data_IF_913054104215
#
_entry.id   IF_913054104215
#
_cell.length_a   1.000
_cell.length_b   1.000
_cell.length_c   1.000
_cell.angle_alpha   90.00
_cell.angle_beta   90.00
_cell.angle_gamma   90.00
#
_symmetry.space_group_name_H-M   'P 1'
#
loop_
_entity.id
_entity.type
_entity.pdbx_description
1 polymer ?
#
# COMPACT_ATOMS: atom_id res chain seq x y z
N UNK A 1 22.01 -32.20 -13.49
CA UNK A 1 21.71 -32.05 -11.93
C UNK A 1 21.08 -30.79 -11.42
N UNK A 2 19.82 -31.57 -10.98
CA UNK A 2 18.98 -30.33 -10.53
C UNK A 2 19.03 -30.06 -9.11
N UNK A 3 18.95 -28.17 -8.99
CA UNK A 3 19.78 -27.48 -7.47
C UNK A 3 18.09 -27.47 -6.79
N UNK A 4 17.60 -28.52 -6.00
CA UNK A 4 16.46 -28.45 -5.30
C UNK A 4 16.98 -27.31 -4.14
N UNK A 5 15.66 -26.15 -4.33
CA UNK A 5 15.57 -24.88 -4.22
C UNK A 5 14.65 -25.44 -2.64
N UNK A 6 16.12 -25.05 -1.56
CA UNK A 6 15.34 -24.84 0.00
C UNK A 6 14.78 -23.82 0.22
N UNK A 7 13.66 -23.70 0.76
CA UNK A 7 12.86 -22.49 1.46
C UNK A 7 13.84 -21.76 2.42
N UNK A 8 14.23 -20.38 2.05
CA UNK A 8 14.99 -19.51 3.19
C UNK A 8 16.74 -19.59 2.44
N UNK A 9 17.11 -20.39 1.73
CA UNK A 9 18.79 -20.15 1.05
C UNK A 9 18.66 -18.92 0.24
N UNK A 10 20.01 -18.74 0.47
CA UNK A 10 20.82 -17.17 0.03
C UNK A 10 20.27 -17.27 -1.56
N UNK A 11 20.11 -17.97 -2.19
CA UNK A 11 19.94 -18.39 -3.52
C UNK A 11 18.43 -17.31 -3.88
N UNK A 12 17.01 -18.14 -3.14
CA UNK A 12 15.84 -17.45 -3.32
C UNK A 12 15.93 -16.25 -2.63
N UNK A 13 16.48 -15.38 -1.59
CA UNK A 13 16.98 -14.27 -1.14
C UNK A 13 16.95 -13.38 -2.60
N UNK A 14 18.24 -13.84 -3.11
CA UNK A 14 18.78 -13.03 -4.55
C UNK A 14 17.57 -12.70 -5.70
N UNK A 15 17.17 -13.86 -5.61
CA UNK A 15 15.75 -14.06 -6.59
C UNK A 15 14.64 -13.11 -6.38
N UNK A 16 14.09 -13.81 -5.16
CA UNK A 16 13.35 -12.63 -4.40
C UNK A 16 13.62 -11.20 -4.71
N UNK A 17 14.75 -10.98 -4.11
CA UNK A 17 15.21 -9.10 -3.69
C UNK A 17 15.33 -9.02 -5.58
N UNK A 18 15.65 -9.38 -6.08
CA UNK A 18 15.73 -9.24 -7.87
C UNK A 18 14.72 -9.07 -8.48
N UNK A 19 13.23 -9.91 -7.97
CA UNK A 19 12.01 -10.00 -8.19
C UNK A 19 11.10 -8.67 -7.80
N UNK A 20 11.86 -8.57 -6.62
CA UNK A 20 11.24 -7.63 -5.64
C UNK A 20 11.43 -5.89 -6.35
N UNK A 21 12.90 -5.77 -6.19
CA UNK A 21 13.41 -4.85 -7.23
C UNK A 21 12.73 -4.41 -8.65
N UNK A 22 12.46 -5.59 -9.14
CA UNK A 22 11.40 -5.39 -10.15
C UNK A 22 10.22 -4.68 -10.00
N UNK A 23 9.50 -5.30 -8.92
CA UNK A 23 7.86 -5.06 -9.13
C UNK A 23 7.94 -3.28 -8.13
N UNK A 24 8.82 -3.02 -7.15
CA UNK A 24 9.13 -1.94 -6.96
C UNK A 24 9.46 -0.65 -7.92
N UNK A 25 10.53 -1.60 -8.63
CA UNK A 25 10.53 -0.37 -10.46
C UNK A 25 9.32 -0.03 -11.13
N UNK A 26 8.74 -1.63 -11.31
CA UNK A 26 7.46 -1.48 -12.17
C UNK A 26 6.45 -0.37 -11.09
N UNK A 27 6.28 -0.38 -10.09
CA UNK A 27 5.34 0.71 -8.91
C UNK A 27 5.73 1.74 -9.36
N UNK A 28 7.00 2.05 -9.12
CA UNK A 28 7.49 3.81 -9.35
C UNK A 28 7.17 4.05 -10.78
N UNK A 29 7.63 3.17 -11.65
CA UNK A 29 7.35 4.04 -13.21
C UNK A 29 5.51 4.36 -13.26
N UNK A 30 4.85 3.76 -12.91
CA UNK A 30 3.25 3.71 -12.61
C UNK A 30 3.10 4.67 -11.84
N UNK A 31 3.45 5.16 -10.70
CA UNK A 31 3.02 6.09 -10.12
C UNK A 31 3.92 7.77 -10.77
N UNK A 32 5.05 7.36 -11.06
CA UNK A 32 4.90 9.16 -12.22
C UNK A 32 4.34 9.07 -13.23
N UNK A 33 4.05 8.19 -14.17
CA UNK A 33 3.11 8.02 -15.30
C UNK A 33 1.85 8.58 -14.45
N UNK A 34 0.98 8.04 -13.67
CA UNK A 34 -0.39 8.64 -12.46
C UNK A 34 -0.06 9.74 -12.88
N UNK A 35 1.08 10.66 -12.22
CA UNK A 35 1.56 11.95 -11.13
C UNK A 35 1.44 13.28 -12.93
N UNK A 36 2.11 12.22 -13.86
CA UNK A 36 2.17 12.86 -15.46
C UNK A 36 0.75 13.16 -16.23
N UNK A 37 -0.10 11.85 -15.54
CA UNK A 37 -1.32 11.58 -16.49
C UNK A 37 -2.47 13.01 -16.85
N UNK A 38 -2.30 14.00 -15.76
CA UNK A 38 -3.25 15.25 -15.70
C UNK A 38 -2.66 16.03 -17.04
N UNK A 39 -1.08 16.09 -17.31
CA UNK A 39 -0.58 16.59 -18.36
C UNK A 39 0.10 18.16 -17.24
N UNK A 40 -0.74 18.21 -16.32
CA UNK A 40 -0.17 19.14 -15.14
C UNK A 40 0.30 18.90 -13.80
N UNK A 41 0.94 19.44 -13.46
CA UNK A 41 1.47 19.37 -11.82
C UNK A 41 0.87 20.48 -11.51
N UNK A 42 0.15 20.47 -9.96
CA UNK A 42 -0.02 21.13 -8.86
C UNK A 42 0.71 21.72 -8.11
N UNK A 43 0.04 22.67 -7.62
CA UNK A 43 0.91 23.20 -6.25
C UNK A 43 1.16 21.83 -5.10
N UNK A 44 -0.66 21.64 -5.23
CA UNK A 44 -0.89 20.21 -3.91
C UNK A 44 -0.25 18.66 -4.13
N UNK A 45 -0.13 18.51 -5.70
CA UNK A 45 0.41 17.78 -6.39
C UNK A 45 1.68 17.59 -5.51
N UNK A 46 2.65 18.92 -5.58
CA UNK A 46 4.38 18.64 -5.40
C UNK A 46 4.85 18.06 -3.87
N UNK A 47 3.74 18.33 -2.93
CA UNK A 47 3.86 17.92 -1.58
C UNK A 47 3.50 16.23 -1.37
N UNK A 48 2.83 15.96 -1.95
CA UNK A 48 2.25 14.82 -2.27
C UNK A 48 3.27 13.65 -3.25
N UNK A 49 3.60 14.34 -4.21
CA UNK A 49 5.29 13.37 -4.61
C UNK A 49 5.97 13.44 -4.09
N UNK A 50 6.46 14.57 -3.52
CA UNK A 50 7.51 14.87 -2.41
C UNK A 50 7.57 13.74 -1.34
N UNK A 51 6.14 13.68 -0.81
CA UNK A 51 6.11 12.56 0.38
C UNK A 51 6.23 10.99 0.05
N UNK A 52 6.11 10.89 -1.16
CA UNK A 52 5.76 9.36 -2.06
C UNK A 52 7.33 9.28 -2.37
N UNK A 53 8.15 10.07 -2.88
CA UNK A 53 9.45 10.08 -3.10
C UNK A 53 10.38 9.73 -1.79
N UNK A 54 10.52 10.62 -0.71
CA UNK A 54 10.70 10.09 0.25
C UNK A 54 10.46 9.14 0.90
N UNK A 55 9.55 8.33 1.04
CA UNK A 55 8.84 6.80 1.36
C UNK A 55 9.32 6.22 0.42
N UNK A 56 9.54 6.16 -0.67
CA UNK A 56 10.40 5.50 -1.83
C UNK A 56 11.93 5.20 -1.33
N UNK A 57 12.44 6.71 -1.12
CA UNK A 57 13.95 6.41 -0.77
C UNK A 57 14.33 5.94 0.53
N UNK A 58 13.53 5.77 1.63
CA UNK A 58 13.36 5.55 3.08
C UNK A 58 13.55 3.65 2.83
N UNK A 59 12.41 3.05 1.90
CA UNK A 59 12.68 1.97 1.93
C UNK A 59 13.79 0.92 0.46
N UNK A 60 13.91 1.88 -0.19
CA UNK A 60 14.61 1.03 -1.33
C UNK A 60 15.78 2.14 -1.34
N UNK A 61 16.41 3.24 -0.82
CA UNK A 61 17.43 3.73 -0.86
C UNK A 61 18.00 4.37 -2.52
N UNK A 62 16.56 4.54 -3.23
CA UNK A 62 16.26 4.43 -4.60
C UNK A 62 17.12 6.19 -4.68
N UNK A 63 18.07 6.44 -5.76
CA UNK A 63 18.87 7.91 -6.08
C UNK A 63 18.23 8.77 -7.01
N UNK A 64 17.03 8.26 -8.06
CA UNK A 64 16.60 8.62 -8.48
C UNK A 64 15.11 9.62 -7.88
N UNK A 65 14.84 9.01 -6.81
CA UNK A 65 13.93 9.81 -5.53
C UNK A 65 14.41 10.50 -4.80
N UNK A 66 16.04 10.26 -4.31
CA UNK A 66 16.63 11.47 -3.49
C UNK A 66 16.59 12.64 -4.16
N UNK A 67 17.26 12.24 -5.86
CA UNK A 67 17.44 13.75 -6.52
C UNK A 67 15.85 14.48 -6.95
N UNK A 68 15.32 13.52 -7.10
CA UNK A 68 13.54 13.86 -7.37
C UNK A 68 13.39 14.72 -6.06
N UNK A 69 13.60 14.69 -4.71
CA UNK A 69 13.56 15.34 -2.91
C UNK A 69 13.89 16.48 -3.25
N UNK A 70 15.16 16.55 -3.74
CA UNK A 70 16.27 17.69 -3.70
C UNK A 70 15.77 18.78 -4.88
N UNK A 71 15.47 18.29 -5.92
CA UNK A 71 14.78 19.12 -7.51
C UNK A 71 13.11 19.69 -6.97
N UNK A 72 12.43 18.80 -6.41
CA UNK A 72 11.25 19.58 -6.09
C UNK A 72 11.48 20.90 -4.29
N UNK A 73 12.84 20.44 -3.70
CA UNK A 73 13.34 21.27 -2.40
C UNK A 73 13.80 22.63 -3.10
N UNK A 74 14.38 22.24 -4.32
CA UNK A 74 14.66 23.96 -4.66
C UNK A 74 14.13 24.51 -5.44
N UNK A 75 13.14 24.04 -6.16
CA UNK A 75 11.78 24.79 -7.34
C UNK A 75 10.85 25.80 -5.94
N UNK A 76 11.57 27.15 -6.31
CA UNK A 76 11.19 28.18 -5.67
C UNK A 76 10.31 29.11 -6.77
N UNK A 77 9.20 29.21 -6.94
CA UNK A 77 8.45 29.72 -8.09
C UNK A 77 7.37 28.91 -8.89
N UNK A 78 6.69 29.41 -10.09
CA UNK A 78 6.03 29.14 -11.18
C UNK A 78 6.78 28.08 -11.82
N UNK A 79 6.99 26.73 -11.02
CA UNK A 79 8.23 25.32 -11.28
C UNK A 79 7.33 24.13 -12.16
N UNK A 80 5.95 24.11 -11.94
CA UNK A 80 4.61 22.99 -12.40
C UNK A 80 5.35 22.77 -13.90
N UNK A 81 5.92 23.45 -14.54
CA UNK A 81 6.36 22.86 -15.88
C UNK A 81 7.77 21.86 -15.80
N UNK A 82 8.68 22.45 -15.29
CA UNK A 82 9.96 22.04 -15.10
C UNK A 82 9.87 20.79 -14.32
N UNK A 83 8.94 20.42 -13.06
CA UNK A 83 8.93 19.35 -12.29
C UNK A 83 8.37 18.81 -13.31
N UNK A 84 7.52 18.98 -14.26
CA UNK A 84 6.88 17.94 -15.43
C UNK A 84 8.03 17.24 -16.03
N UNK A 85 8.94 18.47 -16.38
CA UNK A 85 9.84 17.78 -17.50
C UNK A 85 11.29 16.90 -17.04
N UNK A 86 11.49 17.12 -15.46
CA UNK A 86 12.19 16.29 -14.28
C UNK A 86 11.27 14.64 -14.61
N UNK A 87 9.93 14.76 -14.46
CA UNK A 87 9.33 13.81 -13.59
C UNK A 87 9.63 12.50 -15.28
N UNK A 88 9.57 13.58 -16.25
CA UNK A 88 9.27 12.91 -17.85
C UNK A 88 10.24 12.08 -17.73
N UNK A 89 11.52 13.10 -17.53
CA UNK A 89 12.92 12.55 -17.88
C UNK A 89 13.13 11.14 -17.11
N UNK A 90 12.71 10.79 -15.74
CA UNK A 90 13.26 9.85 -15.33
C UNK A 90 12.20 8.94 -15.63
N UNK A 91 10.95 9.05 -16.33
CA UNK A 91 10.29 7.81 -16.73
C UNK A 91 10.89 7.24 -17.85
N UNK A 92 10.80 8.51 -18.74
CA UNK A 92 11.81 7.61 -20.35
C UNK A 92 13.15 7.73 -20.16
N UNK A 93 13.63 7.80 -18.95
CA UNK A 93 15.29 6.99 -18.68
C UNK A 93 15.02 5.39 -18.01
N UNK A 94 14.06 5.63 -17.08
CA UNK A 94 13.54 3.93 -16.61
C UNK A 94 12.94 3.48 -17.63
N UNK A 95 12.24 3.74 -18.08
CA UNK A 95 11.22 2.81 -19.30
C UNK A 95 12.27 1.88 -20.51
N UNK A 96 13.43 2.80 -20.88
CA UNK A 96 14.18 2.35 -22.03
C UNK A 96 14.79 1.23 -21.57
N UNK A 97 15.11 0.22 -20.36
CA UNK A 97 15.79 -1.09 -19.89
C UNK A 97 14.73 -1.72 -19.38
N UNK A 98 13.19 -0.93 -19.14
CA UNK A 98 12.04 -1.89 -18.80
C UNK A 98 11.22 -2.39 -19.99
N UNK A 99 11.44 -3.62 -19.81
CA UNK A 99 10.88 -3.95 -21.13
C UNK A 99 9.44 -4.95 -20.01
N UNK A 100 8.43 -4.72 -20.31
CA UNK A 100 7.37 -5.35 -19.72
C UNK A 100 7.27 -6.79 -19.82
N UNK A 101 7.26 -7.49 -19.32
CA UNK A 101 7.95 -9.04 -19.55
C UNK A 101 6.92 -10.04 -18.44
N UNK A 102 6.24 -9.83 -17.93
CA UNK A 102 5.02 -10.39 -17.03
C UNK A 102 4.07 -9.55 -16.50
N UNK A 103 2.84 -10.40 -16.44
CA UNK A 103 1.74 -10.08 -16.09
C UNK A 103 1.46 -9.13 -14.68
N UNK A 104 2.46 -9.55 -13.77
CA UNK A 104 2.88 -8.87 -12.62
C UNK A 104 3.39 -7.20 -13.00
N UNK A 105 4.39 -7.70 -13.98
CA UNK A 105 4.84 -6.16 -13.60
C UNK A 105 3.71 -5.14 -14.62
N UNK A 106 2.34 -5.70 -15.26
CA UNK A 106 1.70 -4.50 -15.84
C UNK A 106 0.80 -4.45 -14.74
N UNK A 107 0.58 -5.46 -13.91
CA UNK A 107 -0.22 -5.25 -12.51
C UNK A 107 0.50 -3.99 -11.65
N UNK A 108 1.59 -4.04 -11.26
CA UNK A 108 2.40 -3.66 -10.53
C UNK A 108 2.62 -2.34 -10.59
N UNK A 109 2.74 -1.88 -12.36
CA UNK A 109 2.65 -0.48 -13.32
C UNK A 109 1.57 0.02 -13.02
N UNK A 110 0.22 -0.51 -13.24
CA UNK A 110 -1.38 -0.31 -13.45
C UNK A 110 -1.52 0.31 -11.52
N UNK A 111 -1.15 -0.55 -10.65
CA UNK A 111 -1.64 0.10 -8.92
C UNK A 111 -0.38 1.53 -8.86
N UNK A 112 0.58 1.31 -9.09
CA UNK A 112 1.82 2.77 -9.44
C UNK A 112 0.58 3.36 -9.69
N UNK A 113 0.21 3.56 -11.36
CA UNK A 113 -0.44 4.54 -12.01
C UNK A 113 -1.72 4.92 -11.47
N UNK A 114 -2.35 3.85 -10.87
CA UNK A 114 -3.65 4.57 -9.91
C UNK A 114 -3.40 5.36 -8.15
N UNK A 115 -2.47 4.98 -7.60
CA UNK A 115 -1.34 5.54 -6.73
C UNK A 115 -1.29 7.37 -7.55
N UNK A 116 -0.11 7.35 -8.15
CA UNK A 116 -0.03 8.50 -8.87
C UNK A 116 -1.16 9.49 -9.36
N UNK A 117 -2.50 9.14 -9.77
CA UNK A 117 -3.17 10.01 -10.16
C UNK A 117 -4.35 10.29 -8.65
N UNK A 118 -4.49 9.45 -7.89
CA UNK A 118 -4.81 9.77 -6.38
C UNK A 118 -3.89 10.29 -5.53
N UNK A 119 -2.70 10.77 -5.25
CA UNK A 119 -1.62 11.41 -4.93
C UNK A 119 -2.25 12.45 -3.78
N UNK A 120 -2.96 13.47 -5.06
CA UNK A 120 -3.54 15.06 -4.33
C UNK A 120 -4.44 14.84 -3.87
N UNK A 121 -5.57 13.15 -3.88
CA UNK A 121 -6.91 13.31 -3.78
C UNK A 121 -7.76 14.03 -4.36
N UNK A 122 -7.68 14.88 -5.66
CA UNK A 122 -8.06 15.21 -6.90
C UNK A 122 -8.31 14.78 -7.91
N UNK A 123 -9.14 13.85 -8.72
CA UNK A 123 -8.79 13.47 -9.70
C UNK A 123 -9.74 14.50 -11.00
N UNK A 124 -8.88 14.67 -11.88
CA UNK A 124 -9.09 15.18 -13.47
C UNK A 124 -10.11 14.29 -13.64
N UNK A 125 -10.53 14.60 -14.97
CA UNK A 125 -11.63 14.05 -15.90
C UNK A 125 -10.10 13.50 -16.69
N UNK A 126 -9.30 14.03 -17.46
CA UNK A 126 -8.17 13.53 -17.88
C UNK A 126 -7.40 12.22 -17.44
N UNK A 127 -7.39 12.57 -15.94
CA UNK A 127 -6.78 11.17 -15.56
C UNK A 127 -7.50 10.16 -15.25
N UNK A 128 -8.97 9.94 -15.67
CA UNK A 128 -9.97 9.42 -15.44
C UNK A 128 -9.72 8.59 -16.69
N UNK A 129 -9.73 9.48 -17.74
CA UNK A 129 -10.01 8.44 -19.16
C UNK A 129 -8.78 8.17 -19.33
N UNK A 130 -7.27 8.41 -19.12
CA UNK A 130 -5.80 7.61 -19.37
C UNK A 130 -6.22 6.53 -18.05
N UNK A 131 -6.97 6.34 -17.04
CA UNK A 131 -7.21 5.36 -16.74
C UNK A 131 -7.95 4.08 -17.20
N UNK A 132 -9.19 4.60 -18.06
CA UNK A 132 -9.71 3.90 -18.86
C UNK A 132 -9.09 3.58 -20.11
N UNK A 133 -8.05 4.06 -20.74
CA UNK A 133 -7.16 3.29 -21.40
C UNK A 133 -6.21 2.82 -21.62
N UNK A 134 -5.63 3.14 -19.98
CA UNK A 134 -4.93 2.42 -19.56
C UNK A 134 -5.30 0.70 -19.11
N UNK A 135 -6.57 0.64 -18.94
CA UNK A 135 -7.24 -0.97 -18.87
C UNK A 135 -7.64 -1.41 -20.31
N UNK A 136 -8.14 -0.52 -21.00
CA UNK A 136 -8.45 -1.24 -22.56
C UNK A 136 -7.41 -1.77 -23.05
N UNK A 137 -6.33 -1.29 -23.34
CA UNK A 137 -5.14 -1.44 -23.94
C UNK A 137 -4.69 -2.84 -22.87
N UNK A 138 -4.67 -3.11 -21.63
CA UNK A 138 -4.31 -4.46 -21.47
C UNK A 138 -5.21 -5.22 -20.97
N UNK A 139 -6.03 -6.04 -21.73
CA UNK A 139 -7.07 -6.88 -21.35
C UNK A 139 -6.86 -7.88 -19.89
N UNK A 140 -5.21 -8.13 -19.90
CA UNK A 140 -5.04 -8.80 -18.58
C UNK A 140 -5.22 -8.34 -17.30
N UNK A 141 -5.37 -6.64 -17.22
CA UNK A 141 -5.77 -6.57 -16.12
C UNK A 141 -7.64 -6.45 -15.91
N UNK A 142 -8.04 -7.17 -16.79
CA UNK A 142 -9.81 -7.17 -16.64
C UNK A 142 -9.60 -8.25 -16.24
N UNK A 143 -8.37 -9.62 -16.15
CA UNK A 143 -8.82 -10.35 -15.05
C UNK A 143 -9.03 -10.30 -13.12
N UNK A 144 -8.41 -9.76 -13.13
CA UNK A 144 -9.27 -8.97 -11.48
C UNK A 144 -10.16 -8.29 -11.50
N UNK A 145 -11.02 -8.86 -10.85
CA UNK A 145 -12.35 -8.42 -10.86
C UNK A 145 -12.91 -6.73 -10.37
N UNK A 146 -11.56 -6.32 -9.57
CA UNK A 146 -11.75 -4.79 -8.77
C UNK A 146 -11.25 -4.14 -10.11
N UNK A 147 -10.49 -4.53 -10.77
CA UNK A 147 -10.25 -3.56 -12.13
C UNK A 147 -11.09 -3.18 -12.54
N UNK A 148 -11.85 -4.35 -13.42
CA UNK A 148 -13.45 -4.67 -13.94
C UNK A 148 -14.16 -3.53 -13.11
N UNK A 149 -14.82 -3.88 -11.67
CA UNK A 149 -14.69 -2.91 -11.21
C UNK A 149 -14.75 -1.32 -11.48
N UNK A 150 -13.54 -1.21 -11.06
CA UNK A 150 -13.09 0.42 -10.93
C UNK A 150 -13.32 1.01 -12.29
N UNK A 151 -13.23 -0.02 -13.52
CA UNK A 151 -13.57 0.67 -14.73
C UNK A 151 -14.79 0.78 -14.89
N UNK A 152 -15.87 0.13 -14.62
CA UNK A 152 -17.04 0.01 -14.52
C UNK A 152 -17.60 1.71 -13.53
N UNK A 153 -17.11 2.46 -12.39
CA UNK A 153 -17.15 3.05 -11.97
C UNK A 153 -16.70 4.56 -12.91
N UNK A 154 -15.45 4.02 -12.77
CA UNK A 154 -14.77 5.49 -13.75
C UNK A 154 -15.49 5.76 -14.74
N UNK A 155 -16.02 4.78 -16.03
CA UNK A 155 -16.42 4.81 -17.43
C UNK A 155 -18.30 5.62 -16.81
N UNK A 156 -18.63 5.45 -15.81
CA UNK A 156 -20.16 6.15 -15.75
C UNK A 156 -19.72 7.64 -15.07
N UNK A 157 -18.67 7.54 -14.06
CA UNK A 157 -18.45 8.36 -13.48
C UNK A 157 -17.76 9.74 -14.46
N UNK A 158 -17.34 9.76 -15.74
CA UNK A 158 -17.14 10.21 -16.61
C UNK A 158 -17.92 10.84 -18.12
N UNK A 159 -19.32 9.85 -17.90
CA UNK A 159 -19.92 9.22 -19.00
C UNK A 159 -21.00 11.03 -19.43
N UNK A 160 -21.20 11.66 -18.29
CA UNK A 160 -21.79 12.95 -18.51
C UNK A 160 -20.94 14.47 -19.34
N UNK A 161 -19.73 14.01 -18.97
CA UNK A 161 -18.43 15.02 -19.28
C UNK A 161 -18.00 15.65 -18.01
N UNK A 162 -18.24 15.35 -17.01
CA UNK A 162 -18.35 16.25 -15.52
C UNK A 162 -17.79 15.14 -14.49
N UNK A 163 -17.08 15.83 -14.05
CA UNK A 163 -16.78 14.96 -12.39
C UNK A 163 -16.96 15.26 -11.34
N UNK A 164 -18.10 14.90 -10.69
CA UNK A 164 -18.47 15.71 -9.62
C UNK A 164 -17.71 15.30 -8.16
N UNK A 165 -17.32 15.99 -7.16
CA UNK A 165 -17.08 15.23 -5.72
C UNK A 165 -17.16 14.22 -5.39
N UNK A 166 -18.23 13.57 -5.41
CA UNK A 166 -19.25 12.29 -4.86
C UNK A 166 -18.26 11.38 -5.63
N UNK A 167 -17.92 11.59 -7.04
CA UNK A 167 -17.67 11.00 -8.26
C UNK A 167 -16.00 10.43 -7.90
N UNK A 168 -15.07 11.75 -7.64
CA UNK A 168 -14.25 12.08 -7.38
C UNK A 168 -13.47 10.89 -6.28
N UNK A 169 -14.34 10.96 -4.92
CA UNK A 169 -14.14 10.16 -3.96
C UNK A 169 -14.65 8.80 -3.85
N UNK A 170 -15.87 8.59 -4.70
CA UNK A 170 -15.72 6.94 -5.02
C UNK A 170 -15.01 6.42 -5.78
N UNK A 171 -14.17 6.86 -6.87
CA UNK A 171 -12.98 6.33 -7.90
C UNK A 171 -12.02 6.65 -6.56
N UNK A 172 -11.46 7.73 -5.98
CA UNK A 172 -10.30 7.31 -5.30
C UNK A 172 -10.87 6.29 -4.16
N UNK A 173 -11.76 6.17 -3.42
CA UNK A 173 -11.96 4.89 -2.46
C UNK A 173 -11.43 3.65 -3.14
N UNK A 174 -11.93 3.20 -4.64
CA UNK A 174 -11.52 2.17 -4.66
C UNK A 174 -10.19 1.86 -5.39
N UNK A 175 -9.79 3.39 -5.79
CA UNK A 175 -7.83 2.98 -6.01
C UNK A 175 -7.54 2.24 -4.62
N UNK A 176 -7.66 3.14 -3.07
CA UNK A 176 -7.25 2.66 -2.37
C UNK A 176 -7.23 1.50 -2.07
N UNK A 177 -8.67 1.09 -2.66
CA UNK A 177 -8.69 -0.11 -2.17
C UNK A 177 -8.17 -1.35 -2.96
N UNK A 178 -8.08 -0.81 -4.15
CA UNK A 178 -6.95 -1.38 -4.83
C UNK A 178 -5.82 -1.60 -4.85
N UNK A 179 -5.15 -0.70 -4.68
CA UNK A 179 -3.61 -0.27 -4.12
C UNK A 179 -2.97 -0.77 -3.06
N UNK A 180 -3.85 -0.67 -1.83
CA UNK A 180 -3.94 -0.94 -0.62
C UNK A 180 -4.38 -2.79 -0.53
N UNK A 181 -4.90 -3.79 -1.29
CA UNK A 181 -4.93 -4.99 -1.52
C UNK A 181 -4.28 -5.34 -2.85
N UNK A 182 -2.91 -4.49 -3.38
CA UNK A 182 -2.22 -5.35 -3.86
C UNK A 182 -0.87 -5.01 -2.96
N UNK A 183 -0.49 -4.38 -2.69
CA UNK A 183 0.09 -4.14 -1.49
C UNK A 183 0.76 -5.30 -0.80
N UNK A 184 -0.25 -6.12 -0.20
CA UNK A 184 -0.41 -7.38 0.25
C UNK A 184 0.51 -8.59 -0.89
N UNK A 185 0.32 -8.59 -2.16
CA UNK A 185 0.99 -9.38 -2.87
C UNK A 185 2.09 -9.03 -3.54
N UNK A 186 2.42 -7.60 -3.25
CA UNK A 186 3.29 -7.48 -3.91
C UNK A 186 4.68 -6.87 -2.93
N UNK A 187 4.52 -6.74 -1.42
CA UNK A 187 5.19 -6.71 -0.54
C UNK A 187 5.78 -4.78 -0.76
N UNK A 188 4.78 -3.90 -1.11
CA UNK A 188 5.09 -2.83 -1.36
C UNK A 188 4.41 -1.66 -0.89
N UNK A 189 4.79 -0.93 0.09
CA UNK A 189 4.03 0.33 1.54
C UNK A 189 3.68 1.36 -0.03
N UNK A 190 2.58 1.74 -0.18
CA UNK A 190 2.22 3.09 -0.79
C UNK A 190 1.17 3.88 0.05
N UNK A 191 0.84 4.99 -0.26
CA UNK A 191 0.51 6.23 0.04
C UNK A 191 -0.38 6.21 1.41
N UNK A 192 0.25 6.77 2.04
CA UNK A 192 -0.63 8.03 2.78
C UNK A 192 -2.48 7.93 3.19
N UNK A 193 -2.94 6.73 3.68
CA UNK A 193 -4.27 6.56 3.92
C UNK A 193 -4.11 5.30 5.12
N UNK A 194 -3.34 5.58 6.13
CA UNK A 194 -4.69 5.01 7.17
C UNK A 194 -5.42 6.05 7.51
N UNK A 195 -6.69 5.79 7.18
CA UNK A 195 -7.80 6.45 7.79
C UNK A 195 -7.67 6.35 8.88
N UNK A 196 -8.08 7.31 9.96
CA UNK A 196 -8.69 6.76 11.42
C UNK A 196 -9.32 5.56 11.83
N UNK A 197 -8.82 4.55 11.53
CA UNK A 197 -9.24 3.33 11.15
C UNK A 197 -10.15 2.77 12.81
N UNK A 198 -11.28 2.87 13.34
CA UNK A 198 -12.07 2.45 14.84
C UNK A 198 -10.97 1.34 14.77
N UNK A 199 -10.65 1.59 16.52
CA UNK A 199 -10.44 0.16 16.86
C UNK A 199 -8.42 -0.01 16.87
N UNK A 200 -7.81 0.55 15.93
CA UNK A 200 -6.24 0.79 16.14
C UNK A 200 -6.14 1.73 17.59
N UNK A 201 -5.26 0.44 18.04
CA UNK A 201 -4.69 0.94 19.47
C UNK A 201 -3.26 1.59 19.24
N UNK A 202 -3.34 3.29 19.25
CA UNK A 202 -2.06 4.13 18.95
C UNK A 202 -1.34 4.20 20.05
N UNK A 203 -1.34 4.31 20.95
CA UNK A 203 -1.06 4.23 22.30
C UNK A 203 -0.87 3.06 23.08
N UNK A 204 0.94 2.78 23.26
CA UNK A 204 0.79 1.33 23.92
C UNK A 204 0.58 1.79 25.16
N UNK A 205 0.07 2.72 26.14
CA UNK A 205 -0.16 2.52 27.38
C UNK A 205 -1.22 2.00 27.87
N UNK A 206 -2.54 1.78 26.48
CA UNK A 206 -3.55 1.71 26.50
C UNK A 206 -4.11 0.08 26.59
N UNK A 207 -2.41 -0.58 26.09
CA UNK A 207 -2.22 -2.17 25.91
C UNK A 207 -2.36 -2.89 27.66
N UNK A 208 -3.22 -3.18 27.81
CA UNK A 208 -3.96 -4.15 29.06
C UNK A 208 -3.49 -5.69 29.14
N UNK A 209 -2.36 -6.01 29.63
CA UNK A 209 -1.79 -7.99 29.41
C UNK A 209 -3.09 -8.61 30.13
N UNK A 210 -2.62 -8.59 31.15
CA UNK A 210 -3.53 -8.83 32.34
C UNK A 210 -4.86 -9.15 31.90
N UNK A 211 -4.97 -10.30 32.25
CA UNK A 211 -6.60 -11.16 32.09
C UNK A 211 -7.28 -10.62 30.62
N UNK A 212 -6.37 -10.24 29.69
CA UNK A 212 -6.90 -9.75 28.47
C UNK A 212 -6.68 -10.89 27.39
N UNK A 213 -7.44 -11.04 26.08
CA UNK A 213 -7.59 -11.61 25.70
C UNK A 213 -6.85 -11.68 24.47
N UNK A 214 -5.51 -12.00 23.70
CA UNK A 214 -4.83 -11.97 22.40
C UNK A 214 -5.07 -12.98 21.81
N UNK A 215 -4.80 -12.86 20.16
CA UNK A 215 -4.58 -13.56 18.95
C UNK A 215 -3.42 -12.52 18.23
N UNK A 216 -2.47 -13.41 18.02
CA UNK A 216 -1.23 -13.21 17.14
C UNK A 216 -1.29 -13.88 15.51
N UNK A 217 -1.43 -12.66 14.48
CA UNK A 217 -1.31 -12.82 12.79
C UNK A 217 -0.21 -11.93 12.40
N UNK A 218 -0.04 -12.99 11.09
CA UNK A 218 1.34 -12.64 10.43
C UNK A 218 2.54 -13.14 10.98
N UNK A 219 3.55 -12.67 10.27
CA UNK A 219 5.21 -13.07 10.45
C UNK A 219 5.71 -11.70 11.28
N UNK A 220 6.11 -11.81 12.15
CA UNK A 220 6.47 -11.13 13.13
C UNK A 220 8.04 -10.38 12.94
N UNK A 221 9.01 -9.39 13.24
CA UNK A 221 10.21 -8.77 13.19
C UNK A 221 10.73 -9.00 14.66
N UNK A 222 9.91 -9.05 15.37
CA UNK A 222 10.81 -9.60 16.65
C UNK A 222 10.71 -10.77 17.51
N UNK A 223 10.29 -11.51 16.14
CA UNK A 223 10.82 -12.97 16.39
C UNK A 223 9.48 -14.09 16.54
N UNK A 224 9.66 -15.39 16.64
CA UNK A 224 8.66 -16.55 16.09
C UNK A 224 7.58 -16.31 17.25
N UNK A 225 6.30 -16.51 16.22
CA UNK A 225 5.01 -16.63 17.07
C UNK A 225 4.94 -16.89 18.43
N UNK A 226 5.65 -18.01 18.79
CA UNK A 226 5.72 -18.96 20.12
C UNK A 226 6.40 -17.77 21.39
N UNK A 227 7.28 -16.90 20.55
CA UNK A 227 8.14 -16.33 21.82
C UNK A 227 7.17 -15.03 21.82
N UNK A 228 6.50 -14.69 20.89
CA UNK A 228 5.48 -13.18 21.00
C UNK A 228 4.16 -13.94 22.23
N UNK A 229 3.75 -14.93 21.76
CA UNK A 229 2.85 -15.62 22.68
C UNK A 229 3.00 -15.92 24.55
N UNK A 230 3.95 -16.41 24.37
CA UNK A 230 4.78 -16.39 25.46
C UNK A 230 5.58 -14.93 26.46
N UNK A 231 5.83 -13.90 25.70
CA UNK A 231 5.24 -12.53 26.38
C UNK A 231 4.32 -12.00 27.18
N UNK A 232 3.06 -12.67 25.83
CA UNK A 232 1.88 -11.94 26.44
C UNK A 232 1.42 -12.92 27.37
N UNK A 233 1.52 -14.04 27.34
CA UNK A 233 1.49 -15.23 28.94
C UNK A 233 2.16 -15.04 29.80
N UNK A 234 3.59 -14.75 29.90
CA UNK A 234 4.23 -14.68 30.83
C UNK A 234 4.23 -12.84 31.71
N UNK A 235 2.77 -11.61 31.42
CA UNK A 235 2.85 -10.74 31.50
C UNK A 235 0.94 -10.72 31.93
N UNK A 236 0.52 -12.26 31.80
CA UNK A 236 -0.95 -12.58 32.57
C UNK A 236 -1.69 -12.36 31.45
N UNK A 237 -1.63 -12.31 30.46
CA UNK A 237 -2.22 -12.41 29.29
C UNK A 237 -2.75 -13.67 28.38
N UNK A 238 -4.32 -14.00 27.83
CA UNK A 238 -4.42 -15.30 27.40
C UNK A 238 -4.42 -15.22 26.31
N UNK A 239 -3.71 -15.87 24.91
CA UNK A 239 -3.12 -16.28 23.66
C UNK A 239 -4.71 -17.34 23.22
N UNK A 240 -4.83 -17.16 22.17
CA UNK A 240 -6.21 -17.71 21.51
C UNK A 240 -5.96 -18.04 19.88
N UNK A 241 -5.86 -18.78 19.33
CA UNK A 241 -5.56 -19.18 17.93
C UNK A 241 -6.68 -18.90 16.72
N UNK A 242 -7.80 -18.56 17.21
CA UNK A 242 -8.64 -17.77 16.33
C UNK A 242 -9.66 -16.70 17.64
N UNK A 243 -10.28 -15.90 16.63
CA UNK A 243 -10.71 -14.77 17.06
C UNK A 243 -12.06 -15.04 17.80
N UNK A 244 -12.64 -15.01 19.19
CA UNK A 244 -13.66 -15.03 19.73
C UNK A 244 -14.22 -14.04 20.36
N UNK A 245 -15.93 -14.05 20.99
CA UNK A 245 -15.98 -13.04 22.06
C UNK A 245 -15.20 -12.62 23.00
N UNK A 246 -14.70 -13.29 23.69
CA UNK A 246 -13.53 -13.04 24.43
C UNK A 246 -12.18 -12.27 24.44
N UNK A 247 -12.09 -11.78 22.93
CA UNK A 247 -10.82 -11.51 22.30
C UNK A 247 -10.78 -10.00 22.46
N UNK A 248 -10.02 -9.37 23.27
CA UNK A 248 -9.85 -7.99 22.97
C UNK A 248 -9.07 -7.23 22.08
N UNK A 249 -7.56 -8.04 22.13
CA UNK A 249 -6.28 -7.51 21.32
C UNK A 249 -6.27 -8.03 19.93
N UNK A 250 -6.09 -8.01 19.16
CA UNK A 250 -5.51 -8.62 17.74
C UNK A 250 -4.13 -8.04 17.44
N UNK A 251 -3.02 -8.44 17.65
CA UNK A 251 -1.56 -8.03 17.17
C UNK A 251 -1.27 -8.41 15.81
N UNK A 252 -1.29 -7.66 15.31
CA UNK A 252 -0.34 -7.47 13.62
C UNK A 252 1.10 -7.36 13.45
N UNK A 253 1.08 -8.30 12.76
CA UNK A 253 2.92 -8.13 12.56
C UNK A 253 2.95 -6.75 11.62
N UNK A 254 4.31 -6.15 11.72
CA UNK A 254 4.83 -4.87 10.85
C UNK A 254 4.62 -5.08 9.50
N UNK A 255 4.89 -6.37 8.92
CA UNK A 255 5.40 -7.20 7.94
C UNK A 255 3.64 -7.62 7.12
N UNK A 256 2.91 -8.00 7.91
CA UNK A 256 1.52 -7.70 7.55
C UNK A 256 1.29 -6.29 7.16
N UNK A 257 0.73 -6.09 5.73
CA UNK A 257 0.53 -4.79 4.66
C UNK A 257 0.31 -3.64 5.65
N UNK A 258 0.96 -2.62 5.80
CA UNK A 258 0.37 -1.47 6.35
C UNK A 258 -1.06 -1.14 6.22
N UNK A 259 -1.79 -1.75 5.41
CA UNK A 259 -3.52 -1.93 5.13
C UNK A 259 -3.53 -2.88 5.44
N UNK A 260 -3.09 -3.44 6.35
CA UNK A 260 -4.02 -4.94 6.97
C UNK A 260 -5.12 -4.87 7.26
N UNK A 261 -5.42 -3.99 8.08
CA UNK A 261 -6.77 -3.68 8.76
C UNK A 261 -7.98 -3.39 7.61
N UNK A 262 -7.55 -3.14 5.94
CA UNK A 262 -8.63 -3.24 4.85
C UNK A 262 -8.55 -4.64 4.19
N UNK A 263 -7.23 -5.25 4.20
CA UNK A 263 -7.17 -6.61 3.69
C UNK A 263 -8.44 -7.61 3.64
N UNK A 264 -8.89 -8.30 2.45
CA UNK A 264 -9.99 -8.83 2.35
C UNK A 264 -9.14 -10.16 2.61
N UNK A 265 -8.02 -10.69 3.01
CA UNK A 265 -7.40 -11.81 2.88
C UNK A 265 -6.76 -12.25 4.33
N UNK A 266 -7.10 -11.63 5.45
CA UNK A 266 -6.81 -12.40 6.12
C UNK A 266 -7.90 -12.86 7.26
N UNK A 267 -8.02 -14.07 7.26
CA UNK A 267 -9.42 -14.62 7.61
C UNK A 267 -9.53 -14.11 9.57
N UNK A 268 -8.32 -13.96 9.96
CA UNK A 268 -8.96 -13.54 11.23
C UNK A 268 -8.69 -11.80 11.45
N UNK A 269 -8.37 -11.24 10.66
CA UNK A 269 -9.08 -10.00 10.46
C UNK A 269 -10.31 -9.34 10.43
N UNK A 270 -10.61 -10.32 9.24
CA UNK A 270 -12.17 -10.26 8.66
C UNK A 270 -12.89 -10.51 10.14
N UNK A 271 -12.60 -11.70 10.62
CA UNK A 271 -13.32 -11.93 11.99
C UNK A 271 -13.23 -10.81 12.78
N UNK A 272 -12.28 -10.26 13.01
CA UNK A 272 -12.18 -9.41 14.21
C UNK A 272 -13.06 -7.78 13.73
N UNK A 273 -12.74 -7.55 12.38
CA UNK A 273 -14.12 -6.68 12.06
C UNK A 273 -15.43 -6.69 11.94
N UNK A 274 -15.77 -8.28 12.05
CA UNK A 274 -17.04 -8.83 12.05
C UNK A 274 -17.31 -8.64 13.48
N UNK A 275 -16.73 -9.15 14.35
CA UNK A 275 -16.87 -8.92 16.16
C UNK A 275 -17.14 -7.09 16.33
N UNK A 276 -16.08 -6.34 15.61
CA UNK A 276 -16.31 -4.98 16.22
C UNK A 276 -17.49 -4.60 15.69
N UNK A 277 -18.03 -5.10 14.34
CA UNK A 277 -19.49 -4.49 13.73
C UNK A 277 -20.85 -5.00 14.86
N UNK A 278 -20.54 -6.25 14.86
CA UNK A 278 -21.11 -7.14 15.78
C UNK A 278 -21.72 -6.32 16.98
N UNK A 279 -21.07 -5.15 17.80
CA UNK A 279 -20.61 -4.36 18.74
C UNK A 279 -19.57 -4.54 19.70
N UNK A 280 -18.13 -5.98 18.89
CA UNK A 280 -17.44 -5.90 20.29
C UNK A 280 -16.50 -4.94 20.38
N UNK A 281 -16.16 -5.28 21.45
CA UNK A 281 -14.72 -4.08 21.99
C UNK A 281 -13.25 -4.43 21.39
N UNK A 282 -12.87 -5.34 20.28
CA UNK A 282 -11.91 -5.80 20.09
C UNK A 282 -10.68 -4.97 18.97
N UNK A 283 -9.51 -4.34 20.06
CA UNK A 283 -8.82 -3.78 19.43
C UNK A 283 -7.52 -4.18 18.67
N UNK A 284 -7.18 -3.45 17.57
CA UNK A 284 -6.06 -3.56 16.39
C UNK A 284 -4.55 -3.24 17.11
N UNK A 285 -3.61 -4.03 17.35
CA UNK A 285 -2.59 -3.46 17.83
C UNK A 285 -1.20 -3.78 16.72
N UNK A 286 -0.71 -3.12 16.20
CA UNK A 286 0.59 -3.24 15.63
C UNK A 286 1.90 -3.63 16.12
N UNK A 287 2.47 -4.20 15.52
CA UNK A 287 4.05 -4.49 15.90
C UNK A 287 5.15 -3.64 16.71
N UNK A 288 4.41 -2.79 15.91
CA UNK A 288 5.43 -1.56 17.03
C UNK A 288 4.99 -0.84 17.90
N UNK A 289 3.24 -1.02 17.90
CA UNK A 289 3.03 -0.56 19.72
C UNK A 289 3.06 -1.59 20.33
N UNK A 290 3.12 -2.63 20.51
CA UNK A 290 3.37 -4.05 21.30
C UNK A 290 4.55 -3.97 21.69
N UNK A 291 5.71 -3.90 20.68
CA UNK A 291 7.16 -3.27 21.13
C UNK A 291 7.08 -2.40 21.92
N UNK A 292 6.58 -1.09 21.99
CA UNK A 292 6.54 -0.10 22.61
C UNK A 292 6.10 -0.96 24.16
N UNK A 293 4.84 -1.53 24.11
CA UNK A 293 4.37 -2.18 25.24
C UNK A 293 4.80 -3.08 25.89
N UNK A 294 5.99 -3.53 25.49
CA UNK A 294 6.41 -5.09 25.67
C UNK A 294 7.71 -4.29 26.52
N UNK A 295 7.88 -2.68 26.68
CA UNK A 295 9.35 -2.43 26.73
C UNK A 295 10.48 -2.45 26.30
N UNK A 296 10.90 -3.09 24.84
CA UNK A 296 11.68 -2.91 23.95
C UNK A 296 11.65 -2.09 23.20
#
# INVERSE_FOLDING_TARGET
>A
MMAELKYGGSALGRIHAKSNGRKVEAYWLGFLEGVLASESIESLEVASIRAEAEQFLQLFGDTDAADLIQDLDTAYGDYHREIFEIISGIVDYRLRPFSESSSNDCCNRFFGFCAGIACDNRLKIKEVEKLIDRIDRNPQLLEDARIAALKGVAVKAISDGHLSMEEEEDIAEWIVRLVGDSCTDTGLPTYRNTPSIDGVLRDASMLVFENSGFVVTGAFSLGPRKIIEGWIVERGGLVSKSISRSTDYLIVAAIASRDWLHSHQGTKIIEARKLRESGGRIHFVEELTFRKALGF
#
